data_IF_413526236098
#
_entry.id   IF_413526236098
#
_cell.length_a   1.000
_cell.length_b   1.000
_cell.length_c   1.000
_cell.angle_alpha   90.00
_cell.angle_beta   90.00
_cell.angle_gamma   90.00
#
_symmetry.space_group_name_H-M   'P 1'
#
loop_
_entity.id
_entity.type
_entity.pdbx_description
1 polymer ?
#
# COMPACT_ATOMS: atom_id res chain seq x y z
N UNK A 1 6.56 7.72 -24.28
CA UNK A 1 6.38 6.75 -23.40
C UNK A 1 6.22 5.68 -23.35
N UNK A 2 6.74 4.40 -22.91
CA UNK A 2 6.77 2.96 -23.13
C UNK A 2 6.40 2.88 -21.28
N UNK A 3 5.31 1.83 -21.41
CA UNK A 3 5.59 0.90 -19.98
C UNK A 3 5.52 -0.48 -20.76
N UNK A 4 6.21 -1.38 -20.18
CA UNK A 4 6.96 -2.54 -20.77
C UNK A 4 7.67 -3.53 -19.78
N UNK A 5 7.10 -5.04 -20.23
CA UNK A 5 7.86 -5.67 -18.87
C UNK A 5 9.52 -5.57 -19.70
N UNK A 6 10.64 -5.77 -18.21
CA UNK A 6 11.52 -5.44 -18.23
C UNK A 6 12.35 -6.82 -19.88
N UNK A 7 13.10 -5.84 -20.60
CA UNK A 7 13.80 -6.45 -22.12
C UNK A 7 14.56 -7.64 -21.52
N UNK A 8 15.14 -7.38 -19.86
CA UNK A 8 16.07 -8.64 -18.86
C UNK A 8 15.64 -10.08 -18.98
N UNK A 9 14.34 -10.60 -19.09
CA UNK A 9 13.50 -11.23 -19.30
C UNK A 9 12.53 -11.46 -20.82
N UNK A 10 12.41 -10.69 -21.69
CA UNK A 10 11.52 -10.52 -22.48
C UNK A 10 11.83 -9.91 -23.84
N UNK A 11 11.63 -10.42 -25.46
CA UNK A 11 11.74 -9.41 -26.59
C UNK A 11 11.64 -8.05 -26.38
N UNK A 12 11.83 -7.21 -26.79
CA UNK A 12 13.29 -6.89 -28.06
C UNK A 12 14.74 -6.78 -27.05
N UNK A 13 14.76 -6.79 -25.74
CA UNK A 13 16.02 -6.71 -24.74
C UNK A 13 16.53 -5.47 -24.63
N UNK A 14 15.73 -4.35 -25.04
CA UNK A 14 16.03 -2.89 -25.03
C UNK A 14 15.08 -2.07 -23.76
N UNK A 15 14.99 -0.90 -23.71
CA UNK A 15 14.10 -0.38 -22.76
C UNK A 15 14.42 -0.22 -21.54
N UNK A 16 15.74 -0.35 -21.43
CA UNK A 16 16.00 0.40 -19.67
C UNK A 16 15.91 1.57 -19.89
N UNK A 17 15.85 1.88 -18.78
CA UNK A 17 15.82 3.60 -17.72
C UNK A 17 16.42 4.75 -18.52
N UNK A 18 18.02 4.13 -18.86
CA UNK A 18 18.61 5.18 -19.07
C UNK A 18 19.14 5.63 -20.94
N UNK A 19 17.83 4.90 -21.71
CA UNK A 19 17.59 4.74 -22.85
C UNK A 19 16.62 6.06 -23.44
N UNK A 20 17.20 7.27 -23.08
CA UNK A 20 16.40 8.83 -23.08
C UNK A 20 16.61 9.43 -24.63
N UNK A 21 16.97 8.02 -25.60
CA UNK A 21 17.16 9.26 -26.67
C UNK A 21 18.63 10.22 -26.82
N UNK A 22 18.53 10.61 -28.34
CA UNK A 22 20.08 10.80 -28.68
C UNK A 22 19.69 11.98 -29.17
N UNK A 23 21.19 13.25 -29.30
CA UNK A 23 21.37 14.12 -29.49
C UNK A 23 20.26 15.41 -28.84
N UNK A 24 19.16 15.89 -30.05
CA UNK A 24 18.13 16.72 -29.65
C UNK A 24 17.16 16.29 -28.76
N UNK A 25 16.98 14.52 -29.25
CA UNK A 25 15.51 14.00 -28.53
C UNK A 25 15.99 12.96 -27.34
N UNK A 26 17.76 13.65 -26.43
CA UNK A 26 17.75 13.70 -25.37
C UNK A 26 16.90 13.93 -24.14
N UNK A 27 16.33 13.21 -23.31
CA UNK A 27 15.16 13.03 -22.34
C UNK A 27 13.73 13.33 -22.78
N UNK A 28 13.91 13.14 -24.39
CA UNK A 28 12.19 12.83 -24.84
C UNK A 28 11.56 11.36 -25.15
N UNK A 29 12.35 10.45 -24.71
CA UNK A 29 12.68 9.38 -24.58
C UNK A 29 12.16 8.48 -23.15
N UNK A 30 11.32 8.04 -22.50
CA UNK A 30 10.84 7.74 -21.72
C UNK A 30 10.44 6.28 -21.83
N UNK A 31 11.30 4.91 -20.71
CA UNK A 31 11.17 3.44 -20.79
C UNK A 31 11.10 3.99 -18.97
N UNK A 32 10.16 2.77 -18.69
CA UNK A 32 9.31 2.24 -17.42
C UNK A 32 9.45 0.81 -18.01
N UNK A 33 10.57 0.11 -17.62
CA UNK A 33 10.73 -1.21 -17.07
C UNK A 33 10.08 -2.05 -16.12
N UNK A 34 8.80 -2.49 -16.34
CA UNK A 34 8.03 -3.03 -15.02
C UNK A 34 8.50 -4.67 -14.83
N UNK A 35 8.52 -4.92 -13.64
CA UNK A 35 9.10 -6.41 -13.04
C UNK A 35 7.87 -7.22 -13.38
N UNK A 36 8.23 -8.52 -13.96
CA UNK A 36 7.33 -9.79 -14.63
C UNK A 36 6.29 -9.89 -12.89
N UNK A 37 4.78 -10.53 -13.48
CA UNK A 37 3.89 -10.30 -12.75
C UNK A 37 3.14 -9.39 -12.02
N UNK A 38 3.59 -8.11 -12.78
CA UNK A 38 2.93 -6.54 -11.85
C UNK A 38 1.21 -6.63 -12.15
N UNK A 39 0.95 -6.52 -11.38
CA UNK A 39 -0.45 -6.82 -11.48
C UNK A 39 -1.19 -5.29 -11.27
N UNK A 40 -2.57 -5.21 -11.32
CA UNK A 40 -3.07 -3.91 -11.57
C UNK A 40 -2.85 -2.70 -10.87
N UNK A 41 -2.87 -2.93 -9.25
CA UNK A 41 -2.51 -1.89 -8.05
C UNK A 41 -0.97 -0.99 -8.62
N UNK A 42 -0.14 -2.24 -9.05
CA UNK A 42 1.22 -1.81 -9.20
C UNK A 42 1.02 -0.84 -10.70
N UNK A 43 0.38 -1.32 -11.51
CA UNK A 43 0.57 -0.71 -12.49
C UNK A 43 -0.09 0.76 -12.60
N UNK A 44 -1.49 0.71 -12.26
CA UNK A 44 -1.89 2.22 -11.68
C UNK A 44 -0.89 2.77 -11.07
N UNK A 45 -0.79 2.51 -9.97
CA UNK A 45 0.32 3.49 -9.17
C UNK A 45 1.43 3.82 -10.31
N UNK A 46 2.23 3.30 -11.31
CA UNK A 46 2.93 3.63 -11.61
C UNK A 46 2.35 4.73 -12.99
N UNK A 47 1.36 4.40 -13.81
CA UNK A 47 1.18 5.16 -14.59
C UNK A 47 0.46 6.78 -13.46
N UNK A 48 -0.25 6.34 -12.75
CA UNK A 48 -0.75 8.09 -12.10
C UNK A 48 0.74 8.50 -11.46
N UNK A 49 1.50 7.60 -11.36
CA UNK A 49 2.63 8.43 -10.44
C UNK A 49 3.72 9.21 -11.46
N UNK A 50 3.75 8.73 -12.76
CA UNK A 50 4.50 9.10 -14.25
C UNK A 50 3.87 10.27 -14.96
N UNK A 51 2.49 9.47 -15.35
CA UNK A 51 1.92 10.16 -16.60
C UNK A 51 1.79 11.45 -16.87
N UNK A 52 0.80 12.02 -15.76
CA UNK A 52 0.79 13.24 -15.89
C UNK A 52 1.83 14.19 -15.68
N UNK A 53 2.50 14.43 -14.77
CA UNK A 53 4.32 15.20 -14.45
C UNK A 53 4.67 15.15 -15.82
N UNK A 54 4.87 14.30 -16.41
CA UNK A 54 5.53 13.39 -17.83
C UNK A 54 4.67 14.56 -19.13
N UNK A 55 3.38 14.55 -18.76
CA UNK A 55 2.94 15.51 -20.37
C UNK A 55 2.48 16.85 -20.17
N UNK A 56 2.87 17.33 -18.49
CA UNK A 56 2.91 18.42 -18.05
C UNK A 56 4.25 18.89 -19.01
N UNK A 57 5.17 18.30 -18.48
CA UNK A 57 6.51 18.73 -18.58
C UNK A 57 6.88 18.41 -20.20
N UNK A 58 6.46 17.87 -20.52
CA UNK A 58 6.57 18.34 -22.28
C UNK A 58 5.42 18.65 -23.05
N UNK A 59 4.51 19.49 -22.48
CA UNK A 59 3.21 20.05 -23.08
C UNK A 59 2.97 19.77 -24.50
N UNK A 60 2.36 18.66 -24.76
CA UNK A 60 1.91 17.83 -26.08
C UNK A 60 0.76 18.57 -26.52
N UNK A 61 0.47 18.68 -27.49
CA UNK A 61 -0.61 19.15 -28.44
C UNK A 61 -1.27 18.05 -28.75
N UNK A 62 -0.93 16.95 -29.01
CA UNK A 62 -1.29 15.49 -29.18
C UNK A 62 -1.11 14.24 -28.71
N UNK A 63 -2.34 13.78 -28.08
CA UNK A 63 -1.56 12.30 -27.24
C UNK A 63 -1.95 11.09 -28.35
N UNK A 64 -1.01 10.31 -28.85
CA UNK A 64 -1.31 8.88 -29.41
C UNK A 64 -0.53 8.35 -28.11
N UNK A 65 -1.97 7.26 -28.50
CA UNK A 65 -1.90 6.16 -27.43
C UNK A 65 -1.76 4.46 -28.15
N UNK A 66 -1.01 4.26 -27.82
CA UNK A 66 -1.13 2.45 -28.27
C UNK A 66 -1.70 1.20 -26.74
N UNK A 67 -2.53 0.54 -27.14
CA UNK A 67 -3.54 -0.23 -26.39
C UNK A 67 -3.18 -1.58 -26.89
N UNK A 68 -1.92 -1.72 -26.40
CA UNK A 68 -1.59 -3.34 -26.44
C UNK A 68 -2.26 -4.03 -25.20
N UNK A 69 -2.70 -5.45 -25.46
CA UNK A 69 -3.74 -5.97 -24.48
C UNK A 69 -2.42 -7.59 -23.95
N UNK A 70 -1.81 -7.55 -24.63
CA UNK A 70 -0.90 -8.11 -24.02
C UNK A 70 -0.30 -8.73 -22.53
N UNK A 71 -0.35 -7.00 -21.79
CA UNK A 71 -0.19 -7.26 -20.53
C UNK A 71 -1.08 -7.50 -19.72
N UNK A 72 -2.42 -8.34 -20.26
CA UNK A 72 -3.33 -9.24 -19.58
C UNK A 72 -2.66 -10.69 -19.56
N UNK A 73 -3.37 -11.04 -17.85
CA UNK A 73 -2.72 -12.51 -17.17
C UNK A 73 -2.99 -13.48 -18.35
N UNK A 74 -4.03 -13.33 -18.66
CA UNK A 74 -4.59 -14.62 -19.76
C UNK A 74 -3.94 -14.35 -21.24
N UNK A 75 -3.20 -13.19 -21.33
CA UNK A 75 -2.38 -13.14 -22.80
C UNK A 75 -1.21 -14.13 -22.53
N UNK A 76 -0.67 -15.06 -23.34
CA UNK A 76 0.08 -15.95 -23.50
C UNK A 76 1.32 -15.45 -23.54
N UNK A 77 1.22 -13.92 -24.08
CA UNK A 77 2.74 -13.50 -24.40
C UNK A 77 3.89 -12.50 -23.64
N UNK A 78 3.40 -12.01 -22.37
CA UNK A 78 4.11 -11.47 -21.55
C UNK A 78 3.71 -12.07 -20.11
N UNK A 79 4.75 -11.73 -19.11
CA UNK A 79 4.29 -12.22 -17.86
C UNK A 79 3.55 -11.18 -16.80
N UNK A 80 2.97 -9.99 -17.27
CA UNK A 80 2.21 -9.17 -16.78
C UNK A 80 0.77 -9.61 -16.69
N UNK A 81 0.50 -9.41 -15.46
CA UNK A 81 -0.57 -10.24 -15.00
C UNK A 81 -1.80 -9.23 -14.11
N UNK A 82 -1.86 -8.15 -15.96
CA UNK A 82 -3.05 -6.98 -15.31
C UNK A 82 -4.52 -7.80 -15.49
N UNK A 83 -5.38 -7.24 -15.27
CA UNK A 83 -6.68 -7.71 -15.54
C UNK A 83 -7.77 -6.53 -16.08
N UNK A 84 -9.05 -6.40 -16.61
CA UNK A 84 -9.77 -5.58 -17.50
C UNK A 84 -9.48 -4.08 -16.61
N UNK A 85 -10.18 -4.39 -15.02
CA UNK A 85 -9.19 -3.32 -14.43
C UNK A 85 -8.56 -2.04 -15.11
N UNK A 86 -6.64 -3.26 -14.59
CA UNK A 86 -6.00 -2.35 -15.37
C UNK A 86 -5.80 -2.38 -16.58
N UNK A 87 -6.46 -2.67 -17.32
CA UNK A 87 -6.09 -2.12 -18.69
C UNK A 87 -7.37 -0.93 -18.87
N UNK A 88 -8.63 -1.16 -18.34
CA UNK A 88 -9.43 0.19 -17.98
C UNK A 88 -8.64 1.26 -17.72
N UNK A 89 -7.83 1.39 -17.00
CA UNK A 89 -7.67 2.24 -15.47
C UNK A 89 -6.64 3.13 -16.57
N UNK A 90 -5.67 2.37 -17.72
CA UNK A 90 -4.68 3.05 -18.46
C UNK A 90 -5.50 3.50 -19.68
N UNK A 91 -7.02 3.56 -20.27
CA UNK A 91 -7.29 4.01 -21.25
C UNK A 91 -8.16 5.47 -20.61
N UNK A 92 -9.03 5.32 -19.51
CA UNK A 92 -8.90 6.09 -18.90
C UNK A 92 -7.78 7.70 -18.63
N UNK A 93 -7.05 7.11 -17.82
CA UNK A 93 -5.65 7.68 -18.47
C UNK A 93 -5.35 8.41 -19.38
N UNK A 94 -5.47 7.62 -20.12
CA UNK A 94 -5.37 8.36 -21.79
C UNK A 94 -5.86 9.42 -22.13
N UNK A 95 -7.87 9.21 -22.01
CA UNK A 95 -8.73 9.72 -21.60
C UNK A 95 -8.48 10.91 -21.20
N UNK A 96 -8.48 10.80 -20.16
CA UNK A 96 -7.77 12.32 -18.75
C UNK A 96 -6.43 13.07 -19.38
N UNK A 97 -5.52 12.82 -19.67
CA UNK A 97 -4.60 13.55 -20.37
C UNK A 97 -4.84 14.32 -21.17
N UNK A 98 -5.17 13.24 -22.63
CA UNK A 98 -5.93 13.90 -24.01
C UNK A 98 -6.80 15.25 -23.74
N UNK A 99 -7.63 15.09 -23.00
CA UNK A 99 -8.80 16.33 -22.74
C UNK A 99 -8.41 16.74 -21.77
N UNK A 100 -7.48 16.70 -21.14
CA UNK A 100 -6.72 18.40 -20.00
C UNK A 100 -6.07 18.75 -20.56
N UNK A 101 -4.59 18.27 -21.47
CA UNK A 101 -3.77 18.93 -21.83
C UNK A 101 -3.75 19.16 -23.35
N UNK A 102 -4.56 18.00 -24.06
CA UNK A 102 -4.57 18.26 -25.90
C UNK A 102 -5.72 19.14 -26.00
N UNK A 103 -6.57 19.34 -25.69
CA UNK A 103 -8.17 19.67 -25.60
C UNK A 103 -8.83 18.62 -26.57
N UNK A 104 -8.55 17.82 -25.71
CA UNK A 104 -9.21 16.70 -26.76
C UNK A 104 -8.83 15.85 -27.47
N UNK A 105 -7.23 16.45 -28.10
CA UNK A 105 -6.87 15.45 -29.37
C UNK A 105 -5.88 14.68 -28.90
N UNK A 106 -6.88 13.09 -29.35
CA UNK A 106 -6.65 11.90 -29.15
C UNK A 106 -6.62 11.08 -30.41
N UNK A 107 -5.32 10.21 -30.30
CA UNK A 107 -5.49 9.15 -31.79
C UNK A 107 -4.64 8.12 -30.69
N UNK A 108 -6.01 7.14 -30.53
CA UNK A 108 -5.79 5.72 -29.90
C UNK A 108 -5.64 4.61 -31.14
N UNK A 109 -4.66 3.74 -30.70
CA UNK A 109 -4.09 2.42 -31.83
C UNK A 109 -4.57 0.91 -31.13
N UNK A 110 -4.24 0.19 -31.51
CA UNK A 110 -4.31 -1.54 -30.71
C UNK A 110 -3.08 -1.78 -30.85
N UNK A 111 -2.85 -2.79 -31.32
CA UNK A 111 -1.07 -3.51 -31.09
C UNK A 111 -1.10 -4.62 -30.62
N UNK A 112 -0.18 -5.05 -29.55
CA UNK A 112 0.01 -6.64 -29.06
C UNK A 112 -1.16 -7.27 -28.19
N UNK A 113 -1.47 -8.33 -28.67
CA UNK A 113 -2.62 -8.89 -28.44
C UNK A 113 -3.33 -10.38 -28.74
N UNK A 114 -2.82 -11.46 -28.04
CA UNK A 114 -2.79 -12.80 -28.63
C UNK A 114 -3.25 -13.79 -27.91
N UNK A 115 -4.40 -13.41 -27.05
CA UNK A 115 -5.81 -13.41 -26.72
C UNK A 115 -6.86 -13.42 -27.53
N UNK A 116 -7.45 -14.13 -28.77
CA UNK A 116 -8.15 -12.99 -29.59
C UNK A 116 -9.67 -13.16 -29.31
N UNK A 117 -10.06 -13.80 -28.34
CA UNK A 117 -11.88 -14.53 -27.96
C UNK A 117 -11.65 -13.62 -26.86
N UNK A 118 -11.12 -13.98 -25.69
CA UNK A 118 -11.20 -13.34 -24.04
C UNK A 118 -10.94 -12.53 -23.82
N UNK A 119 -9.74 -11.98 -24.51
CA UNK A 119 -9.02 -10.66 -24.09
C UNK A 119 -9.30 -9.01 -25.06
N UNK A 120 -8.86 -9.71 -25.92
CA UNK A 120 -8.42 -8.60 -27.25
C UNK A 120 -9.82 -7.98 -27.67
N UNK A 121 -10.97 -8.28 -27.94
CA UNK A 121 -12.38 -8.43 -28.11
C UNK A 121 -12.73 -7.24 -26.57
N UNK A 122 -12.71 -7.58 -25.57
CA UNK A 122 -12.94 -6.96 -24.29
C UNK A 122 -12.45 -5.38 -24.18
N UNK A 123 -10.86 -5.90 -24.14
CA UNK A 123 -9.83 -4.85 -23.97
C UNK A 123 -10.16 -3.63 -25.01
N UNK A 124 -10.55 -3.89 -26.19
CA UNK A 124 -10.03 -2.84 -27.50
C UNK A 124 -11.67 -2.37 -27.64
N UNK A 125 -12.96 -2.93 -26.99
CA UNK A 125 -14.31 -2.32 -26.47
C UNK A 125 -14.60 -1.55 -26.03
N UNK A 126 -13.38 -1.85 -24.77
CA UNK A 126 -13.12 -0.91 -23.51
C UNK A 126 -12.47 0.45 -24.31
N UNK A 127 -11.34 0.24 -24.67
CA UNK A 127 -11.22 1.87 -25.53
C UNK A 127 -12.14 2.51 -26.51
N UNK A 128 -12.91 1.42 -27.38
CA UNK A 128 -13.91 2.04 -28.11
C UNK A 128 -15.13 3.05 -27.13
N UNK A 129 -15.33 2.00 -25.93
CA UNK A 129 -16.44 2.75 -25.16
C UNK A 129 -15.92 3.90 -24.90
N UNK A 130 -14.77 3.85 -24.20
CA UNK A 130 -13.92 4.99 -23.42
C UNK A 130 -13.84 6.32 -24.39
N UNK A 131 -13.57 6.20 -25.83
CA UNK A 131 -13.70 6.99 -27.06
C UNK A 131 -14.87 7.76 -27.47
N UNK A 132 -15.73 7.17 -27.13
CA UNK A 132 -16.95 7.41 -27.72
C UNK A 132 -18.20 7.88 -26.83
N UNK A 133 -17.57 8.13 -25.59
CA UNK A 133 -18.07 8.49 -24.56
C UNK A 133 -19.39 7.37 -23.85
N UNK A 134 -19.39 6.36 -24.78
CA UNK A 134 -20.28 5.08 -24.19
C UNK A 134 -20.46 4.22 -22.90
N UNK A 135 -21.44 4.24 -21.80
CA UNK A 135 -21.35 3.21 -21.27
C UNK A 135 -20.99 2.04 -21.16
N UNK A 136 -20.11 1.16 -20.47
CA UNK A 136 -19.61 -0.38 -20.79
C UNK A 136 -20.78 -0.44 -20.40
N UNK A 137 -21.60 -1.94 -21.26
CA UNK A 137 -22.19 -2.82 -20.30
C UNK A 137 -21.51 -3.94 -19.37
N UNK A 138 -22.56 -4.20 -18.30
CA UNK A 138 -21.95 -5.38 -17.53
C UNK A 138 -21.15 -6.76 -18.31
N UNK A 139 -22.64 -7.32 -19.16
CA UNK A 139 -22.63 -7.86 -19.81
C UNK A 139 -22.41 -8.31 -21.13
N UNK A 140 -21.51 -9.36 -21.49
CA UNK A 140 -21.09 -9.31 -23.12
C UNK A 140 -22.15 -9.97 -23.99
N UNK A 141 -22.52 -9.07 -25.24
CA UNK A 141 -23.63 -9.74 -25.83
C UNK A 141 -23.78 -11.30 -25.95
N UNK A 142 -25.40 -11.69 -25.88
CA UNK A 142 -25.46 -13.37 -25.92
C UNK A 142 -24.88 -14.26 -26.91
N UNK A 143 -25.27 -13.28 -28.64
CA UNK A 143 -25.15 -13.39 -29.74
C UNK A 143 -23.80 -13.45 -30.03
N UNK A 144 -22.68 -12.85 -29.17
CA UNK A 144 -21.43 -12.52 -29.34
C UNK A 144 -20.41 -13.87 -28.83
N UNK A 145 -21.37 -14.38 -27.66
CA UNK A 145 -20.63 -15.36 -26.77
C UNK A 145 -21.41 -16.18 -27.26
N UNK A 146 -22.43 -16.96 -27.88
CA UNK A 146 -22.95 -17.72 -29.09
C UNK A 146 -22.15 -18.06 -30.23
N UNK A 147 -21.45 -16.97 -30.47
CA UNK A 147 -20.74 -17.25 -32.03
C UNK A 147 -19.41 -17.46 -31.83
N UNK A 148 -18.86 -17.24 -30.89
CA UNK A 148 -17.26 -16.98 -30.46
C UNK A 148 -16.95 -18.05 -29.67
N UNK A 149 -17.90 -18.40 -28.01
CA UNK A 149 -17.32 -19.29 -27.74
C UNK A 149 -17.14 -20.93 -28.53
N UNK A 150 -17.51 -21.65 -29.29
CA UNK A 150 -17.15 -23.01 -29.82
C UNK A 150 -15.71 -22.49 -30.85
N UNK A 151 -15.28 -21.58 -31.10
CA UNK A 151 -14.25 -21.16 -31.79
C UNK A 151 -12.64 -20.86 -30.56
N UNK A 152 -13.07 -20.81 -29.52
CA UNK A 152 -12.39 -20.71 -28.26
C UNK A 152 -11.89 -21.78 -28.08
N UNK A 153 -13.25 -22.87 -27.87
CA UNK A 153 -12.75 -24.28 -27.33
C UNK A 153 -11.60 -25.13 -27.82
N UNK A 154 -12.19 -24.73 -29.66
CA UNK A 154 -11.11 -25.07 -30.40
C UNK A 154 -9.85 -24.73 -30.63
N UNK A 155 -9.58 -23.92 -30.03
CA UNK A 155 -7.82 -23.27 -29.90
C UNK A 155 -7.61 -23.29 -28.40
N UNK A 156 -8.43 -24.13 -27.27
CA UNK A 156 -7.76 -24.02 -26.12
C UNK A 156 -6.48 -24.70 -26.23
N UNK A 157 -6.06 -26.10 -26.46
CA UNK A 157 -5.31 -26.76 -26.39
C UNK A 157 -4.22 -26.13 -27.00
N UNK A 158 -4.30 -24.94 -28.06
CA UNK A 158 -3.29 -24.28 -28.65
C UNK A 158 -2.59 -23.32 -27.80
N UNK A 159 -3.65 -22.86 -26.95
CA UNK A 159 -3.85 -21.47 -26.32
C UNK A 159 -2.48 -21.95 -24.95
N UNK A 160 -2.91 -22.93 -24.42
CA UNK A 160 -2.67 -23.75 -23.27
C UNK A 160 -0.55 -24.18 -23.66
N UNK A 161 -0.69 -24.94 -24.83
CA UNK A 161 0.96 -24.90 -25.53
C UNK A 161 1.45 -23.54 -25.17
N UNK A 162 1.20 -22.66 -25.27
CA UNK A 162 1.66 -21.24 -26.08
C UNK A 162 1.79 -20.77 -24.70
N UNK A 163 1.00 -21.17 -23.21
CA UNK A 163 1.16 -20.33 -21.85
C UNK A 163 2.27 -21.44 -21.72
N UNK A 164 2.14 -22.44 -21.70
CA UNK A 164 3.39 -23.33 -21.32
C UNK A 164 4.63 -23.08 -21.62
N UNK A 165 4.69 -22.59 -23.50
CA UNK A 165 5.85 -22.43 -23.47
C UNK A 165 6.97 -21.01 -22.72
N UNK A 166 6.03 -20.11 -22.82
CA UNK A 166 6.36 -19.35 -21.97
C UNK A 166 6.02 -19.23 -20.26
N UNK A 167 5.82 -20.25 -19.55
CA UNK A 167 6.39 -20.44 -17.72
C UNK A 167 4.92 -20.06 -17.80
N UNK A 168 3.90 -19.69 -17.82
CA UNK A 168 3.03 -19.75 -17.44
C UNK A 168 1.91 -20.87 -16.85
N UNK A 169 1.89 -20.64 -15.85
CA UNK A 169 0.64 -21.47 -15.41
C UNK A 169 -0.51 -21.71 -15.89
N UNK A 170 -1.05 -22.82 -15.87
CA UNK A 170 -2.10 -22.83 -16.83
C UNK A 170 -3.51 -22.60 -16.02
N UNK A 171 -4.33 -22.25 -16.50
CA UNK A 171 -5.45 -21.32 -15.32
C UNK A 171 -6.72 -21.66 -15.83
N UNK A 172 -7.22 -22.21 -14.68
CA UNK A 172 -8.82 -22.77 -14.77
C UNK A 172 -9.63 -21.59 -15.47
N UNK A 173 -10.02 -21.72 -16.81
CA UNK A 173 -10.25 -20.59 -17.68
C UNK A 173 -12.21 -21.13 -18.08
N UNK A 174 -13.34 -20.20 -17.46
CA UNK A 174 -14.38 -20.02 -18.49
C UNK A 174 -14.02 -19.22 -19.94
N UNK A 175 -15.05 -19.71 -20.55
CA UNK A 175 -14.91 -17.84 -21.76
C UNK A 175 -16.04 -17.28 -20.77
N UNK A 176 -15.75 -15.71 -21.08
CA UNK A 176 -15.96 -14.52 -20.38
C UNK A 176 -17.29 -14.48 -20.59
N UNK A 177 -18.06 -13.94 -19.92
CA UNK A 177 -19.81 -13.41 -19.96
C UNK A 177 -20.02 -11.99 -20.12
N UNK A 178 -19.19 -11.43 -19.18
CA UNK A 178 -19.05 -9.80 -18.42
C UNK A 178 -17.59 -9.25 -19.20
N UNK A 179 -17.53 -7.95 -18.82
CA UNK A 179 -16.89 -6.69 -19.35
C UNK A 179 -15.52 -7.17 -18.52
N UNK A 180 -16.09 -7.04 -17.46
CA UNK A 180 -15.28 -7.36 -15.85
C UNK A 180 -14.50 -8.23 -15.99
N UNK A 181 -13.85 -8.74 -15.53
CA UNK A 181 -13.26 -9.98 -14.92
C UNK A 181 -13.76 -10.39 -13.70
N UNK A 182 -13.88 -12.04 -13.40
CA UNK A 182 -14.84 -12.39 -11.80
C UNK A 182 -13.65 -12.01 -10.69
N UNK A 183 -14.15 -11.21 -9.94
CA UNK A 183 -13.39 -11.11 -8.83
C UNK A 183 -13.19 -12.37 -8.08
N UNK A 184 -12.01 -12.45 -7.60
CA UNK A 184 -11.06 -13.85 -7.35
C UNK A 184 -10.78 -14.54 -8.59
N UNK A 185 -10.60 -14.29 -10.06
CA UNK A 185 -10.03 -14.81 -10.84
C UNK A 185 -8.41 -15.21 -10.64
N UNK A 186 -7.96 -13.76 -10.44
CA UNK A 186 -6.72 -13.59 -10.33
C UNK A 186 -6.50 -13.58 -8.23
N UNK A 187 -5.50 -15.00 -8.35
CA UNK A 187 -5.17 -14.35 -6.47
C UNK A 187 -3.85 -13.56 -7.11
N UNK A 188 -3.79 -13.25 -5.94
CA UNK A 188 -2.36 -12.45 -5.83
C UNK A 188 -1.35 -12.73 -5.54
N UNK A 189 -0.41 -12.06 -6.21
CA UNK A 189 1.01 -12.59 -6.60
C UNK A 189 2.09 -12.73 -5.07
N UNK A 190 2.72 -13.61 -4.66
CA UNK A 190 3.23 -14.24 -3.94
C UNK A 190 4.39 -13.31 -3.29
N UNK A 191 5.25 -12.31 -4.37
CA UNK A 191 6.35 -11.72 -4.58
C UNK A 191 5.59 -9.72 -4.71
N UNK A 192 4.30 -9.75 -4.92
CA UNK A 192 3.44 -8.17 -5.19
C UNK A 192 4.11 -7.03 -4.71
N UNK A 193 4.72 -7.62 -3.38
CA UNK A 193 5.58 -6.40 -2.70
C UNK A 193 6.96 -5.74 -3.20
N UNK A 194 7.78 -6.82 -3.65
CA UNK A 194 8.77 -6.96 -4.00
C UNK A 194 9.15 -6.25 -5.55
N UNK A 195 8.08 -7.03 -6.21
CA UNK A 195 7.61 -6.56 -7.61
C UNK A 195 7.35 -4.80 -7.78
N UNK A 196 6.27 -4.41 -6.85
CA UNK A 196 5.41 -3.14 -6.58
C UNK A 196 6.69 -1.94 -5.89
N UNK A 197 7.69 -2.14 -5.03
CA UNK A 197 8.16 -1.78 -4.86
C UNK A 197 10.14 -1.66 -5.03
N UNK A 198 10.32 -2.88 -6.12
CA UNK A 198 11.15 -1.99 -7.22
C UNK A 198 10.52 -1.71 -8.86
N UNK A 199 9.30 -1.58 -9.12
CA UNK A 199 9.04 -0.77 -9.99
C UNK A 199 8.38 0.85 -9.32
N UNK A 200 7.99 0.97 -8.24
CA UNK A 200 8.34 1.91 -7.62
C UNK A 200 9.65 3.25 -7.43
N UNK A 201 10.92 1.98 -7.21
CA UNK A 201 12.11 2.73 -7.64
C UNK A 201 12.34 3.15 -8.84
N UNK A 202 12.02 1.92 -9.89
CA UNK A 202 12.11 2.70 -11.44
C UNK A 202 11.43 3.63 -11.62
N UNK A 203 10.06 3.82 -11.36
CA UNK A 203 9.48 4.73 -11.51
C UNK A 203 10.26 6.22 -10.84
N UNK A 204 10.04 6.41 -9.28
CA UNK A 204 11.04 7.12 -8.81
C UNK A 204 12.57 7.85 -9.69
N UNK A 205 13.31 6.55 -10.08
CA UNK A 205 14.38 6.93 -10.94
C UNK A 205 13.72 7.78 -12.07
N UNK A 206 13.24 6.90 -12.97
CA UNK A 206 12.50 8.14 -14.08
C UNK A 206 12.40 8.99 -14.14
N UNK A 207 11.57 9.54 -13.08
CA UNK A 207 10.85 10.33 -12.26
C UNK A 207 12.00 11.67 -12.22
N UNK A 208 12.65 11.58 -11.66
CA UNK A 208 14.48 11.81 -11.09
C UNK A 208 14.75 12.74 -12.00
N UNK A 209 14.80 11.57 -13.16
CA UNK A 209 15.79 11.86 -14.42
C UNK A 209 14.99 12.78 -15.28
N UNK A 210 13.81 13.07 -15.75
CA UNK A 210 13.03 13.40 -16.54
C UNK A 210 12.20 14.15 -16.46
N UNK A 211 11.81 14.31 -14.80
CA UNK A 211 10.63 15.69 -14.91
C UNK A 211 11.54 16.59 -13.78
N UNK A 212 11.02 18.31 -14.31
CA UNK A 212 11.71 19.03 -13.64
C UNK A 212 11.59 19.04 -12.19
N UNK A 213 12.30 19.47 -11.56
CA UNK A 213 12.05 19.51 -10.07
C UNK A 213 10.63 20.80 -9.94
N UNK A 214 10.21 21.70 -10.17
CA UNK A 214 9.17 22.22 -9.73
C UNK A 214 7.64 21.89 -10.47
N UNK A 215 7.88 21.22 -11.90
CA UNK A 215 6.99 20.17 -11.84
C UNK A 215 6.54 18.82 -10.76
N UNK A 216 7.73 18.28 -10.38
CA UNK A 216 7.95 17.75 -9.39
C UNK A 216 7.07 18.09 -8.04
N UNK A 217 7.26 19.07 -7.73
CA UNK A 217 6.89 19.91 -6.86
C UNK A 217 5.13 20.13 -6.65
N UNK A 218 4.97 20.27 -7.77
CA UNK A 218 3.14 20.39 -8.05
C UNK A 218 2.43 19.27 -8.20
N UNK A 219 3.31 17.92 -8.48
CA UNK A 219 2.28 16.42 -8.91
C UNK A 219 3.69 16.08 -7.78
N UNK A 220 3.28 16.11 -6.25
CA UNK A 220 3.90 15.36 -5.34
C UNK A 220 3.55 13.99 -5.73
N UNK A 221 3.96 12.76 -5.05
CA UNK A 221 4.16 11.79 -5.38
C UNK A 221 2.86 11.35 -4.66
N UNK A 222 1.74 10.83 -4.87
CA UNK A 222 0.51 10.91 -4.79
C UNK A 222 0.50 9.81 -3.02
N UNK A 223 0.16 10.41 -2.24
CA UNK A 223 -0.14 9.67 -0.74
C UNK A 223 -0.96 8.40 -1.04
N UNK A 224 0.33 7.34 -1.02
CA UNK A 224 0.68 5.85 -1.08
C UNK A 224 -0.87 5.42 -0.12
N UNK A 225 -1.00 3.97 -0.78
CA UNK A 225 -1.50 3.48 0.19
C UNK A 225 -0.24 2.78 1.77
N UNK A 226 -0.77 2.92 2.34
CA UNK A 226 -0.13 2.87 3.59
C UNK A 226 0.90 1.19 3.74
N UNK A 227 2.35 1.25 3.98
CA UNK A 227 2.64 0.22 3.92
C UNK A 227 2.10 -0.91 4.91
N UNK A 228 1.48 -0.37 5.66
CA UNK A 228 0.56 -1.52 6.68
C UNK A 228 -0.52 -1.93 5.86
N UNK A 229 -1.11 -1.16 5.03
CA UNK A 229 -2.41 -1.86 4.16
C UNK A 229 -1.69 -3.32 3.48
N UNK A 230 -0.98 -3.20 2.75
CA UNK A 230 0.11 -4.19 2.11
C UNK A 230 0.33 -5.05 3.18
N UNK A 231 0.65 -4.94 3.92
CA UNK A 231 1.00 -6.14 5.07
C UNK A 231 -0.05 -6.97 5.47
N UNK A 232 -0.86 -5.54 6.23
CA UNK A 232 -2.04 -6.52 6.52
C UNK A 232 -2.56 -6.99 5.14
N UNK A 233 -2.94 -6.39 4.17
CA UNK A 233 -3.48 -7.44 2.72
C UNK A 233 -2.59 -8.88 2.86
N UNK A 234 -1.76 -8.95 2.54
CA UNK A 234 -0.50 -10.35 2.61
C UNK A 234 -1.10 -11.25 3.77
N UNK A 235 -0.94 -10.98 5.31
CA UNK A 235 -1.05 -11.48 6.02
C UNK A 235 -2.60 -12.20 6.14
N UNK A 236 -3.67 -11.43 5.51
CA UNK A 236 -5.00 -12.10 5.17
C UNK A 236 -5.62 -12.59 4.27
N UNK A 237 -4.54 -12.26 2.76
CA UNK A 237 -5.22 -12.72 1.49
C UNK A 237 -4.56 -14.21 1.35
N UNK A 238 -4.51 -15.15 2.63
CA UNK A 238 -4.17 -16.52 2.40
C UNK A 238 -5.97 -17.25 2.72
N UNK A 239 -6.41 -16.26 2.83
CA UNK A 239 -8.49 -16.67 2.59
C UNK A 239 -9.20 -17.51 3.94
N UNK A 240 -7.97 -17.41 5.31
CA UNK A 240 -8.26 -18.10 6.33
C UNK A 240 -8.64 -17.37 6.88
N UNK A 241 -9.67 -17.26 8.03
CA UNK A 241 -10.20 -16.37 9.15
C UNK A 241 -9.24 -15.86 10.47
N UNK A 242 -7.58 -16.59 10.14
CA UNK A 242 -6.64 -16.63 11.06
C UNK A 242 -5.06 -15.67 10.77
N UNK A 243 -5.53 -14.49 10.04
CA UNK A 243 -4.65 -13.98 9.92
C UNK A 243 -3.44 -12.97 10.50
N UNK A 244 -2.99 -13.67 11.71
CA UNK A 244 -2.19 -12.74 12.84
C UNK A 244 -1.02 -13.90 13.16
N UNK A 245 -0.16 -13.21 13.04
CA UNK A 245 0.96 -13.93 14.31
C UNK A 245 0.31 -14.54 15.18
N UNK A 246 0.84 -15.38 15.93
CA UNK A 246 0.70 -15.60 17.10
C UNK A 246 1.67 -15.84 18.34
N UNK A 247 2.07 -15.80 19.33
CA UNK A 247 3.13 -15.99 20.15
C UNK A 247 2.18 -16.14 21.64
N UNK A 248 2.66 -17.49 22.30
CA UNK A 248 2.60 -16.71 23.62
C UNK A 248 3.32 -16.86 24.55
N UNK A 249 3.02 -16.21 25.59
CA UNK A 249 3.91 -16.02 27.01
C UNK A 249 3.59 -16.45 27.96
N UNK A 250 4.18 -16.86 28.67
CA UNK A 250 4.10 -17.92 29.91
C UNK A 250 4.53 -16.80 31.41
N UNK A 251 2.96 -16.27 31.64
CA UNK A 251 3.50 -15.24 32.77
C UNK A 251 2.80 -15.96 34.36
N UNK A 252 3.27 -15.27 35.89
CA UNK A 252 2.71 -15.61 36.73
C UNK A 252 1.31 -15.89 36.80
N UNK A 253 0.77 -14.87 35.88
CA UNK A 253 -0.76 -15.14 35.97
C UNK A 253 -1.23 -15.65 35.24
N UNK A 254 -1.04 -16.32 34.40
CA UNK A 254 -1.18 -17.66 33.02
C UNK A 254 -0.91 -16.96 31.86
N UNK A 255 -1.29 -18.14 31.12
CA UNK A 255 -0.65 -17.81 29.55
C UNK A 255 -1.32 -16.76 29.46
N UNK A 256 -0.53 -15.66 28.23
CA UNK A 256 -0.79 -14.86 27.56
C UNK A 256 -0.78 -14.96 25.85
N UNK A 257 -1.75 -14.59 25.06
CA UNK A 257 -1.76 -14.83 23.57
C UNK A 257 -1.38 -13.30 23.13
N UNK A 258 -0.56 -13.07 22.62
CA UNK A 258 0.12 -12.14 21.34
C UNK A 258 -0.30 -12.71 20.16
N UNK A 259 -1.21 -11.36 19.49
CA UNK A 259 -1.72 -11.83 17.99
C UNK A 259 -1.25 -9.99 17.65
N UNK A 260 -0.82 -10.20 16.17
CA UNK A 260 -0.66 -8.71 15.26
C UNK A 260 -1.14 -8.78 14.44
N UNK A 261 -1.78 -7.78 13.67
CA UNK A 261 -2.70 -7.29 12.22
C UNK A 261 -4.20 -8.01 12.75
N UNK A 262 -4.49 -7.72 13.92
CA UNK A 262 -5.83 -8.38 14.43
C UNK A 262 -7.05 -7.54 13.66
N UNK A 263 -7.68 -8.92 13.23
CA UNK A 263 -8.73 -8.64 12.36
C UNK A 263 -10.09 -7.98 13.12
N UNK A 264 -11.33 -7.51 12.47
CA UNK A 264 -12.31 -7.07 12.97
C UNK A 264 -13.05 -8.38 13.90
N UNK A 265 -13.44 -9.29 12.65
CA UNK A 265 -13.72 -10.77 13.73
C UNK A 265 -13.17 -11.23 14.66
N UNK A 266 -11.78 -11.06 14.90
CA UNK A 266 -11.33 -11.22 16.19
C UNK A 266 -11.22 -10.08 17.72
N UNK A 267 -11.36 -9.37 17.05
CA UNK A 267 -11.58 -8.30 18.13
C UNK A 267 -12.98 -7.97 18.61
N UNK A 268 -14.20 -8.43 18.21
CA UNK A 268 -15.45 -8.96 18.43
C UNK A 268 -15.95 -9.81 19.17
N UNK A 269 -14.73 -10.96 19.30
CA UNK A 269 -14.62 -12.13 19.75
C UNK A 269 -14.56 -12.22 21.26
N UNK A 270 -13.20 -10.75 21.57
CA UNK A 270 -12.53 -10.79 22.66
C UNK A 270 -13.23 -9.62 23.74
N UNK A 271 -12.98 -9.12 24.87
CA UNK A 271 -13.59 -8.04 25.73
C UNK A 271 -12.26 -7.58 26.33
N UNK A 272 -12.13 -6.10 25.88
CA UNK A 272 -11.59 -5.32 26.88
C UNK A 272 -11.67 -5.29 28.30
N UNK A 273 -10.43 -6.07 28.89
CA UNK A 273 -10.19 -5.85 30.62
C UNK A 273 -10.39 -4.76 30.90
N UNK A 274 -10.77 -4.65 32.02
CA UNK A 274 -11.37 -3.18 33.14
C UNK A 274 -10.22 -2.56 33.29
N UNK A 275 -8.91 -2.87 33.31
CA UNK A 275 -7.33 -2.20 33.70
C UNK A 275 -7.14 -1.66 32.72
N UNK A 276 -7.97 -1.53 31.20
CA UNK A 276 -7.88 -0.75 30.33
C UNK A 276 -8.15 0.82 29.98
N UNK A 277 -8.17 2.05 30.95
CA UNK A 277 -8.78 3.31 31.30
C UNK A 277 -8.01 3.94 30.56
N UNK A 278 -6.67 4.27 29.78
CA UNK A 278 -5.65 4.94 30.13
C UNK A 278 -6.23 6.21 28.42
N UNK A 279 -6.77 5.57 28.18
CA UNK A 279 -7.39 6.12 27.12
C UNK A 279 -8.50 6.50 26.66
N UNK A 280 -9.89 5.30 26.59
CA UNK A 280 -10.96 5.52 26.55
C UNK A 280 -12.10 5.68 28.36
N UNK A 281 -10.89 4.97 29.13
CA UNK A 281 -11.85 5.11 30.65
C UNK A 281 -12.62 3.64 30.53
N UNK A 282 -13.60 3.86 29.93
CA UNK A 282 -14.56 2.93 29.75
C UNK A 282 -14.26 1.57 29.16
N UNK A 283 -14.24 -0.09 29.03
CA UNK A 283 -13.18 -1.20 28.33
C UNK A 283 -14.36 -1.26 27.00
N UNK A 284 -15.81 -0.90 27.16
CA UNK A 284 -16.38 -0.67 26.24
C UNK A 284 -16.32 0.40 24.86
N UNK A 285 -15.51 1.54 25.24
CA UNK A 285 -15.48 2.42 24.91
C UNK A 285 -13.88 2.19 23.61
N UNK A 286 -12.97 1.38 24.81
CA UNK A 286 -11.68 0.67 24.55
C UNK A 286 -11.74 -0.11 23.09
N UNK A 287 -12.78 -1.07 23.70
CA UNK A 287 -13.27 -2.51 22.58
C UNK A 287 -13.70 -1.34 21.27
N UNK A 288 -14.28 -0.39 21.15
CA UNK A 288 -15.13 -0.09 19.98
C UNK A 288 -13.76 1.12 19.27
N UNK A 289 -12.77 1.59 19.94
CA UNK A 289 -11.69 2.33 19.29
C UNK A 289 -11.25 0.83 18.87
N UNK A 290 -10.83 -0.09 19.40
CA UNK A 290 -9.55 -0.85 19.02
C UNK A 290 -10.35 -1.58 17.62
N UNK A 291 -11.87 -2.04 17.45
CA UNK A 291 -12.33 -2.56 16.08
C UNK A 291 -12.47 -1.28 15.40
N UNK A 292 -13.18 -0.15 15.40
CA UNK A 292 -12.08 0.54 14.67
C UNK A 292 -11.05 1.14 14.10
N UNK A 293 -9.81 0.45 14.81
CA UNK A 293 -8.48 0.50 14.50
C UNK A 293 -8.87 -0.57 13.69
N UNK A 294 -9.10 -1.74 14.02
CA UNK A 294 -9.10 -3.35 13.18
C UNK A 294 -9.70 -3.17 11.47
N UNK A 295 -10.71 -2.33 11.59
CA UNK A 295 -10.87 -1.77 10.55
C UNK A 295 -10.78 -1.27 9.67
N UNK A 296 -9.37 -0.21 9.81
CA UNK A 296 -8.50 0.53 8.92
C UNK A 296 -7.84 -0.18 8.34
N UNK A 297 -7.15 0.02 6.94
CA UNK A 297 -5.84 -1.14 6.38
C UNK A 297 -5.03 -0.07 6.60
N UNK A 298 -4.94 1.27 7.38
CA UNK A 298 -3.53 1.97 7.14
C UNK A 298 -3.03 1.83 8.98
N UNK A 299 -3.80 0.71 9.19
CA UNK A 299 -3.30 0.81 10.88
C UNK A 299 -3.25 -0.69 11.13
N UNK A 300 -2.14 -1.00 12.08
CA UNK A 300 -2.21 -2.32 12.56
C UNK A 300 -2.18 -2.77 14.13
N UNK A 301 -3.04 -3.37 14.21
CA UNK A 301 -3.23 -3.50 16.12
C UNK A 301 -3.01 -4.74 16.19
N UNK A 302 -2.05 -4.58 17.29
CA UNK A 302 -1.59 -5.99 17.81
C UNK A 302 -2.19 -6.53 19.65
N UNK A 303 -2.74 -7.24 19.76
CA UNK A 303 -3.09 -7.63 21.18
C UNK A 303 -3.00 -8.73 21.78
N UNK A 304 -2.76 -8.18 23.34
CA UNK A 304 -2.17 -9.27 24.14
C UNK A 304 -3.91 -9.64 25.02
N UNK A 305 -4.14 -10.91 24.98
CA UNK A 305 -5.25 -11.19 25.53
C UNK A 305 -5.16 -12.68 26.02
N UNK A 306 -5.79 -12.86 27.05
CA UNK A 306 -6.01 -14.24 27.86
C UNK A 306 -6.69 -15.59 26.96
N UNK A 307 -6.51 -16.42 27.30
CA UNK A 307 -7.36 -17.63 26.76
C UNK A 307 -8.82 -17.88 26.96
N UNK A 308 -9.00 -16.83 27.90
CA UNK A 308 -10.43 -16.53 28.18
C UNK A 308 -11.24 -15.51 27.44
N UNK A 309 -10.19 -14.81 26.70
CA UNK A 309 -10.88 -13.57 25.82
C UNK A 309 -10.73 -12.50 25.93
N UNK A 310 -10.18 -11.80 27.48
CA UNK A 310 -9.76 -10.74 27.91
C UNK A 310 -8.88 -10.31 27.32
N UNK A 311 -8.31 -8.87 26.35
CA UNK A 311 -7.66 -7.97 25.84
C UNK A 311 -7.15 -7.36 27.28
N UNK A 312 -6.09 -7.65 27.68
CA UNK A 312 -5.31 -7.04 28.73
C UNK A 312 -4.37 -6.74 28.16
N UNK A 313 -3.52 -6.11 27.08
CA UNK A 313 -2.79 -5.12 26.15
C UNK A 313 -3.22 -5.07 25.02
N UNK A 314 -2.56 -3.75 24.55
CA UNK A 314 -2.77 -3.20 22.94
C UNK A 314 -1.54 -2.35 22.77
N UNK A 315 -0.90 -2.70 21.32
CA UNK A 315 0.14 -1.29 20.36
C UNK A 315 -0.82 -1.36 19.34
N UNK A 316 -1.07 -0.41 18.96
CA UNK A 316 -1.58 0.05 18.29
C UNK A 316 -0.53 0.87 17.15
N UNK A 317 -0.67 0.89 15.88
CA UNK A 317 -0.15 1.87 15.11
C UNK A 317 -0.99 2.30 13.98
N UNK A 318 -1.41 3.42 13.85
CA UNK A 318 -1.71 4.25 13.02
C UNK A 318 -1.01 5.64 12.54
N UNK A 319 -1.76 5.99 11.49
CA UNK A 319 -0.72 7.01 10.51
C UNK A 319 -0.92 8.31 11.43
N UNK A 320 0.66 9.13 11.66
CA UNK A 320 0.56 10.37 12.11
C UNK A 320 -0.59 11.38 11.81
N UNK A 321 -1.34 11.63 12.71
CA UNK A 321 -2.69 13.00 12.56
C UNK A 321 -2.22 14.25 12.71
N UNK A 322 -2.62 15.13 11.84
CA UNK A 322 -2.90 16.75 12.25
C UNK A 322 -1.51 17.54 12.11
N UNK A 323 -0.33 17.38 12.92
CA UNK A 323 0.95 18.16 12.99
C UNK A 323 1.71 16.90 11.93
N UNK A 324 1.32 15.75 11.75
CA UNK A 324 2.35 14.79 11.00
C UNK A 324 1.40 14.73 9.59
N UNK A 325 0.73 15.70 9.37
CA UNK A 325 -0.43 15.45 7.92
C UNK A 325 0.92 16.25 6.85
N UNK A 326 0.72 14.96 5.93
CA UNK A 326 1.22 15.56 4.68
C UNK A 326 2.81 14.55 4.26
N UNK A 327 3.00 14.05 5.36
CA UNK A 327 4.49 13.14 5.77
C UNK A 327 4.12 11.73 5.42
N UNK A 328 4.76 11.27 4.47
CA UNK A 328 4.50 9.93 4.06
C UNK A 328 5.44 8.99 5.24
N UNK A 329 4.99 7.73 5.34
CA UNK A 329 5.02 6.52 6.16
C UNK A 329 5.62 7.10 7.66
N UNK A 330 4.93 7.63 7.94
CA UNK A 330 5.32 8.67 9.72
C UNK A 330 3.81 7.64 10.41
N UNK A 331 4.36 7.04 11.32
CA UNK A 331 3.17 6.41 12.45
C UNK A 331 2.93 6.79 13.43
N UNK A 332 2.19 6.79 14.30
CA UNK A 332 1.88 6.97 15.65
C UNK A 332 2.06 5.21 16.04
N UNK A 333 2.62 5.06 17.33
CA UNK A 333 2.89 3.65 18.13
C UNK A 333 2.26 4.03 19.51
N UNK A 334 0.74 3.32 19.89
CA UNK A 334 0.87 3.66 21.23
C UNK A 334 0.37 2.50 22.03
N UNK A 335 0.81 2.56 23.23
CA UNK A 335 0.83 0.88 23.92
C UNK A 335 -0.37 1.20 25.22
N UNK A 336 -0.85 0.45 25.29
CA UNK A 336 -1.53 -0.05 26.82
C UNK A 336 -1.18 -1.45 27.36
N UNK A 337 -1.53 -1.76 28.69
CA UNK A 337 -1.66 -2.59 29.56
C UNK A 337 -2.16 -2.76 30.82
N UNK A 338 -3.14 -3.53 30.75
CA UNK A 338 -4.28 -3.53 32.09
C UNK A 338 -3.44 -3.32 33.47
N UNK A 339 -3.57 -2.28 34.23
CA UNK A 339 -3.22 -2.14 35.29
C UNK A 339 -2.76 -3.49 36.15
N UNK A 340 -3.93 -4.22 36.37
CA UNK A 340 -3.94 -5.76 36.85
C UNK A 340 -3.10 -6.62 36.17
N UNK A 341 -2.37 -6.46 34.78
CA UNK A 341 -1.55 -7.15 34.23
C UNK A 341 -0.03 -6.73 34.16
N UNK A 342 0.00 -5.60 34.21
CA UNK A 342 1.48 -4.99 34.67
C UNK A 342 2.80 -5.76 35.36
N UNK A 343 4.26 -5.10 35.23
CA UNK A 343 4.85 -5.73 36.32
C UNK A 343 5.20 -6.92 35.38
N UNK A 344 4.69 -7.92 34.64
CA UNK A 344 5.16 -9.12 34.43
C UNK A 344 5.73 -8.87 32.56
N UNK A 345 6.11 -7.91 32.25
CA UNK A 345 7.09 -7.68 31.10
C UNK A 345 6.38 -8.15 30.09
N UNK A 346 4.74 -7.67 29.99
CA UNK A 346 3.53 -7.95 28.84
C UNK A 346 4.11 -6.52 27.59
N UNK A 347 3.89 -5.54 28.14
CA UNK A 347 4.30 -4.51 27.05
C UNK A 347 5.70 -4.62 26.69
N UNK A 348 6.72 -4.91 27.40
CA UNK A 348 7.87 -5.19 26.07
C UNK A 348 7.63 -6.05 25.20
N UNK A 349 7.11 -7.37 25.75
CA UNK A 349 7.05 -8.39 24.60
C UNK A 349 6.15 -7.99 22.80
N UNK A 350 5.22 -7.09 23.82
CA UNK A 350 4.39 -6.81 22.60
C UNK A 350 4.89 -5.61 21.86
N UNK A 351 5.44 -4.81 22.68
CA UNK A 351 5.91 -3.92 21.58
C UNK A 351 6.88 -4.48 20.49
N UNK A 352 7.86 -5.41 20.99
CA UNK A 352 8.79 -6.07 20.47
C UNK A 352 8.14 -6.59 19.38
N UNK A 353 6.92 -7.77 19.75
CA UNK A 353 6.35 -8.35 18.67
C UNK A 353 5.34 -7.44 17.75
N UNK A 354 5.23 -6.11 17.50
CA UNK A 354 4.36 -5.47 17.27
C UNK A 354 5.22 -5.12 15.95
N UNK A 355 6.47 -4.59 16.09
CA UNK A 355 7.35 -3.80 15.56
C UNK A 355 8.75 -4.81 15.06
N UNK A 356 8.66 -6.15 15.28
CA UNK A 356 9.83 -6.76 14.58
C UNK A 356 9.68 -7.28 13.16
N UNK A 357 8.69 -7.26 12.37
CA UNK A 357 8.45 -7.12 10.74
C UNK A 357 9.65 -6.44 10.53
N UNK A 358 10.35 -7.15 9.19
CA UNK A 358 11.66 -6.30 8.30
C UNK A 358 11.09 -5.08 7.68
N UNK A 359 9.70 -5.33 7.15
CA UNK A 359 9.09 -4.33 6.17
C UNK A 359 8.79 -3.24 7.00
N UNK A 360 9.05 -3.22 8.61
CA UNK A 360 8.15 -1.71 9.02
C UNK A 360 9.59 -0.90 9.36
N UNK A 361 11.37 -1.36 8.68
CA UNK A 361 11.83 -0.28 8.27
C UNK A 361 12.02 0.40 7.14
N UNK A 362 10.94 0.30 6.63
CA UNK A 362 10.72 1.19 5.61
C UNK A 362 9.42 2.46 6.01
N UNK A 363 9.38 2.63 7.58
CA UNK A 363 8.27 3.50 8.27
C UNK A 363 9.38 4.25 9.27
N UNK A 364 9.07 5.58 9.91
CA UNK A 364 9.05 6.37 10.52
C UNK A 364 8.33 5.97 11.81
N UNK A 365 8.15 5.67 12.84
CA UNK A 365 7.23 5.56 13.61
C UNK A 365 8.05 6.68 15.30
N UNK A 366 6.47 7.23 15.72
CA UNK A 366 7.07 8.18 16.76
C UNK A 366 5.83 7.70 17.60
N UNK A 367 6.39 8.05 19.09
CA UNK A 367 5.20 8.18 20.20
C UNK A 367 5.33 9.23 20.92
N UNK A 368 4.14 9.15 21.36
CA UNK A 368 3.81 10.46 22.16
C UNK A 368 3.76 10.04 24.02
N UNK A 369 4.56 10.31 24.49
CA UNK A 369 3.94 10.23 26.15
C UNK A 369 3.23 11.07 27.26
N UNK A 370 2.21 11.97 26.65
CA UNK A 370 2.06 12.58 27.91
C UNK A 370 1.35 12.26 29.24
N UNK A 371 1.98 13.58 30.07
CA UNK A 371 1.99 12.31 31.60
C UNK A 371 0.59 12.75 32.13
N UNK A 372 -0.24 13.19 31.67
CA UNK A 372 -1.95 13.31 32.25
C UNK A 372 -2.38 11.94 32.19
N UNK A 373 -1.86 11.03 30.96
CA UNK A 373 -2.40 9.67 30.54
C UNK A 373 -1.57 8.37 31.75
N UNK A 374 -0.51 9.03 32.41
CA UNK A 374 0.10 8.11 33.32
C UNK A 374 -0.60 7.98 34.81
N UNK A 375 -0.50 6.53 34.53
CA UNK A 375 -1.14 5.85 36.21
C UNK A 375 0.15 6.04 37.28
N UNK A 376 0.17 7.30 37.61
CA UNK A 376 1.16 7.39 38.64
C UNK A 376 0.81 6.71 39.84
N UNK A 377 -0.76 7.28 40.10
CA UNK A 377 -1.28 6.55 41.47
C UNK A 377 -0.91 4.98 41.92
N UNK A 378 -1.58 4.49 40.67
CA UNK A 378 -1.91 2.99 40.99
C UNK A 378 -0.41 2.01 40.49
N UNK A 379 0.42 3.20 40.23
CA UNK A 379 2.15 2.14 39.84
C UNK A 379 2.95 3.40 41.39
N UNK A 380 2.58 3.76 41.97
CA UNK A 380 3.49 4.20 43.08
C UNK A 380 4.33 5.08 43.05
N UNK A 381 4.82 5.36 41.82
CA UNK A 381 6.24 5.91 41.56
C UNK A 381 6.05 7.30 40.93
N UNK A 382 6.92 8.50 40.79
CA UNK A 382 6.57 9.39 40.27
C UNK A 382 7.07 9.13 38.94
N UNK A 383 6.23 10.48 38.26
CA UNK A 383 5.73 11.29 36.79
C UNK A 383 7.12 11.03 35.97
N UNK A 384 8.46 11.67 36.97
CA UNK A 384 9.68 11.20 36.01
C UNK A 384 9.88 9.91 36.02
N UNK A 385 9.75 9.22 36.96
CA UNK A 385 9.99 7.45 36.90
C UNK A 385 9.39 7.22 35.92
N UNK A 386 8.23 7.16 35.67
CA UNK A 386 7.00 6.99 34.73
C UNK A 386 7.35 7.05 33.25
N UNK A 387 8.23 8.50 33.15
CA UNK A 387 8.82 8.63 31.82
C UNK A 387 10.21 8.19 31.55
N UNK A 388 10.85 7.72 32.58
CA UNK A 388 12.45 7.08 32.47
C UNK A 388 12.05 5.39 32.13
N UNK A 389 10.84 5.13 32.13
CA UNK A 389 10.24 3.58 32.58
C UNK A 389 9.46 3.45 31.05
N UNK A 390 9.02 4.71 30.48
CA UNK A 390 8.61 4.73 28.87
C UNK A 390 9.44 5.18 28.13
N UNK A 391 10.30 5.44 28.35
CA UNK A 391 11.79 5.81 27.44
C UNK A 391 12.23 4.37 27.46
N UNK A 392 12.52 3.58 28.02
CA UNK A 392 13.34 2.53 28.38
C UNK A 392 12.65 1.71 27.41
N UNK A 393 11.46 1.28 27.72
CA UNK A 393 10.76 0.30 27.00
C UNK A 393 10.82 0.46 25.65
N UNK A 394 10.42 1.62 24.72
CA UNK A 394 10.78 2.26 23.43
C UNK A 394 11.96 2.04 23.26
N UNK A 395 13.01 2.20 23.57
CA UNK A 395 14.18 2.44 23.22
C UNK A 395 15.04 0.85 23.50
N UNK A 396 13.95 -0.21 23.63
CA UNK A 396 14.46 -1.45 23.63
C UNK A 396 14.14 -1.72 22.52
N UNK A 397 13.21 -0.69 21.70
CA UNK A 397 12.88 -1.43 20.10
C UNK A 397 13.60 -0.16 19.39
N UNK A 398 14.43 0.27 19.76
CA UNK A 398 15.15 1.35 18.79
C UNK A 398 14.95 2.75 19.04
N UNK A 399 13.77 3.28 19.25
CA UNK A 399 13.58 4.87 19.81
C UNK A 399 14.26 5.46 20.57
N UNK A 400 14.70 6.77 20.23
CA UNK A 400 14.99 7.63 21.00
C UNK A 400 14.35 8.88 20.95
N UNK A 401 14.74 9.72 22.13
CA UNK A 401 14.08 10.73 22.28
C UNK A 401 14.53 11.98 21.76
N UNK A 402 13.45 12.55 21.33
CA UNK A 402 13.76 13.93 20.44
C UNK A 402 13.25 15.07 21.00
N UNK A 403 14.38 16.24 21.22
CA UNK A 403 13.30 17.62 21.17
C UNK A 403 12.28 17.81 19.98
N UNK A 404 11.41 18.36 20.56
CA UNK A 404 10.08 18.64 19.40
C UNK A 404 9.43 19.84 19.95
N UNK A 405 9.03 21.02 18.68
CA UNK A 405 8.04 21.61 19.22
C UNK A 405 6.89 21.61 18.84
N UNK A 406 6.34 20.06 19.03
CA UNK A 406 4.64 19.63 19.11
C UNK A 406 4.09 20.25 19.96
N UNK A 407 2.99 21.07 19.71
CA UNK A 407 2.55 21.57 21.23
C UNK A 407 2.14 21.12 22.48
N UNK A 408 2.01 19.95 22.37
CA UNK A 408 1.23 18.83 23.18
C UNK A 408 2.68 18.64 24.42
N UNK A 409 4.07 18.09 23.42
CA UNK A 409 4.83 17.90 24.13
C UNK A 409 5.54 19.07 25.16
N UNK A 410 5.61 20.50 24.74
CA UNK A 410 5.82 21.11 25.16
C UNK A 410 4.93 21.71 26.40
N UNK A 411 4.04 21.51 26.79
CA UNK A 411 2.71 21.80 27.80
C UNK A 411 3.55 21.21 29.37
N UNK A 412 4.30 20.43 29.29
CA UNK A 412 4.42 20.04 30.98
C UNK A 412 6.21 19.42 30.54
N UNK A 413 6.90 19.57 31.05
CA UNK A 413 8.40 18.64 31.14
C UNK A 413 8.51 17.53 31.55
N UNK A 414 7.62 16.79 32.07
CA UNK A 414 7.33 15.25 32.12
C UNK A 414 6.81 14.45 30.69
N UNK A 415 6.29 15.38 29.75
CA UNK A 415 6.08 14.84 28.37
C UNK A 415 7.22 14.28 27.35
N UNK A 416 7.09 13.47 27.29
CA UNK A 416 7.97 12.56 26.41
C UNK A 416 7.62 12.66 24.85
N UNK A 417 8.91 12.92 23.81
CA UNK A 417 8.36 12.80 22.27
C UNK A 417 9.34 11.95 22.24
N UNK A 418 9.12 10.12 21.02
CA UNK A 418 9.79 9.19 21.05
C UNK A 418 9.94 8.83 19.84
N UNK A 419 11.10 8.58 18.63
CA UNK A 419 10.83 7.83 17.52
C UNK A 419 12.22 7.16 17.17
N UNK A 420 11.50 5.84 16.05
CA UNK A 420 12.58 5.17 15.46
C UNK A 420 12.06 5.49 13.89
N UNK A 421 13.39 5.79 13.25
CA UNK A 421 13.44 5.99 11.64
C UNK A 421 14.22 4.75 11.67
N UNK A 422 13.58 4.10 10.63
CA UNK A 422 13.85 2.62 10.33
C UNK A 422 14.82 2.78 8.91
N UNK A 423 15.83 1.64 8.90
CA UNK A 423 17.06 1.95 7.78
C UNK A 423 16.62 2.21 6.21
N UNK A 424 15.77 2.10 6.08
CA UNK A 424 15.13 1.89 4.79
C UNK A 424 14.17 3.44 4.32
N UNK A 425 14.23 3.91 5.51
CA UNK A 425 13.12 5.27 5.13
C UNK A 425 13.78 6.29 3.95
N UNK A 426 13.45 6.56 2.68
CA UNK A 426 13.74 7.46 1.89
C UNK A 426 13.96 8.87 2.69
N UNK A 427 15.79 9.54 2.61
CA UNK A 427 16.43 10.59 3.25
C UNK A 427 15.50 11.43 3.10
N UNK A 428 14.65 11.83 2.28
CA UNK A 428 13.25 13.14 1.93
C UNK A 428 12.85 12.82 3.03
N UNK A 429 12.05 11.99 3.55
CA UNK A 429 10.90 11.82 4.22
C UNK A 429 11.46 12.12 5.60
N UNK A 430 12.71 11.10 5.84
CA UNK A 430 13.36 11.58 6.99
C UNK A 430 13.68 12.89 7.44
N UNK A 431 13.88 14.04 6.48
CA UNK A 431 14.50 15.28 6.25
C UNK A 431 13.16 16.16 6.83
N UNK A 432 12.16 15.86 5.93
CA UNK A 432 10.75 16.81 6.43
C UNK A 432 10.01 16.03 7.60
N UNK A 433 10.44 14.60 8.01
CA UNK A 433 10.17 14.22 9.74
C UNK A 433 10.83 15.27 10.59
N UNK A 434 12.34 15.63 10.39
CA UNK A 434 12.76 16.30 11.22
C UNK A 434 12.34 17.65 11.16
N UNK A 435 12.40 18.20 10.15
CA UNK A 435 11.65 19.84 10.17
C UNK A 435 10.76 19.86 10.32
N UNK A 436 9.51 19.14 10.78
CA UNK A 436 8.31 18.77 10.99
C UNK A 436 8.57 19.22 12.78
N UNK A 437 9.21 17.97 13.19
CA UNK A 437 8.98 17.60 14.35
C UNK A 437 9.91 19.15 15.29
N UNK A 438 10.64 19.89 14.39
CA UNK A 438 11.74 21.57 15.02
C UNK A 438 10.99 22.43 14.61
N UNK A 439 9.61 22.37 13.31
CA UNK A 439 8.91 23.86 12.90
C UNK A 439 8.00 24.29 14.26
N UNK A 440 7.60 25.48 14.40
CA UNK A 440 7.00 25.82 14.98
C UNK A 440 5.76 26.22 14.43
N UNK A 441 4.85 25.84 15.26
CA UNK A 441 3.05 26.34 14.38
C UNK A 441 2.79 27.75 13.37
N UNK A 442 2.77 27.57 12.34
CA UNK A 442 2.78 28.66 11.47
C UNK A 442 1.18 29.42 12.29
N UNK A 443 1.40 30.64 12.71
CA UNK A 443 0.40 31.80 12.94
C UNK A 443 -0.41 31.77 11.96
N UNK A 444 -0.21 31.17 10.99
CA UNK A 444 -1.10 30.93 9.49
C UNK A 444 -2.98 31.13 9.95
N UNK A 445 -3.88 31.21 10.39
CA UNK A 445 -4.70 30.96 11.45
C UNK A 445 -5.62 31.84 12.17
N UNK A 446 -5.10 33.57 12.72
CA UNK A 446 -5.45 34.51 13.18
C UNK A 446 -6.16 35.25 12.33
#
# INVERSE_FOLDING_TARGET
>A
ISLHETGRYLFPGTGEVLELGNGLGRGYAVNMPLEPFTEDASYIEVIEHLLPPLVVSFAPDVIVSQHGCDTHAWDPLTHLELTMRGIQAQVKMAHHLAHSYCQGRWVALGGGGYDPYRVVPRAWSIVWAEMAEQPLPEHLPEAWIARWRPAWLAMEEREMAAQQLMGKAPAETDFPTTFQDRPGAFPAQERQWEIARANRRTASLVRSLLVPPEVRQAFPALRQRSPLSGLFDLLHLQGSATPSRSKTLETPAGPVLLRDFCPPSLVERLKADAGLYAFARLPEREHALLLGISRRPDCALTLAHTPAGDIIGEVTVAPGDTWWEGLENVYEVAIEVSATWRRQKIARHMLAFALELDALEDLIFFAVGLAWHWDTEGTGISIYRYREMIARLFASQGFKEYPTTEPNIGMEPANIFLARVGSRVDPRVVSQFFNRMLSSPNLAGL
#
